data_IF_755379168321
#
_entry.id   IF_755379168321
#
_cell.length_a   1.000
_cell.length_b   1.000
_cell.length_c   1.000
_cell.angle_alpha   90.00
_cell.angle_beta   90.00
_cell.angle_gamma   90.00
#
_symmetry.space_group_name_H-M   'P 1'
#
loop_
_entity.id
_entity.type
_entity.pdbx_description
1 polymer ?
#
# COMPACT_ATOMS: atom_id res chain seq x y z
N UNK A 1 21.36 -13.10 3.08
CA UNK A 1 21.48 -12.33 1.72
C UNK A 1 21.86 -11.45 2.29
N UNK A 2 22.82 -10.83 2.11
CA UNK A 2 23.36 -9.77 2.31
C UNK A 2 24.22 -8.74 2.14
N UNK A 3 23.94 -7.38 1.68
CA UNK A 3 24.42 -6.52 0.74
C UNK A 3 24.63 -6.97 -0.51
N UNK A 4 24.03 -7.77 -1.35
CA UNK A 4 24.10 -8.10 -2.65
C UNK A 4 23.57 -7.29 -3.32
N UNK A 5 24.33 -7.36 -4.71
CA UNK A 5 23.66 -6.85 -5.96
C UNK A 5 24.19 -4.90 -6.44
N UNK A 6 24.98 -4.92 -5.20
CA UNK A 6 25.86 -3.64 -5.24
C UNK A 6 27.08 -3.33 -7.01
N UNK A 7 26.80 -2.82 -7.76
CA UNK A 7 27.58 -2.33 -8.47
C UNK A 7 27.65 -0.94 -8.97
N UNK A 8 28.70 -0.61 -9.39
CA UNK A 8 28.95 0.77 -9.25
C UNK A 8 28.44 1.63 -10.07
N UNK A 9 27.63 1.27 -10.58
CA UNK A 9 27.06 2.30 -11.56
C UNK A 9 25.40 1.83 -11.69
N UNK A 10 24.32 2.39 -11.94
CA UNK A 10 22.62 2.13 -11.87
C UNK A 10 22.40 1.39 -13.59
N UNK A 11 23.23 1.21 -14.01
CA UNK A 11 23.34 0.54 -15.58
C UNK A 11 23.50 -0.54 -15.64
N UNK A 12 24.26 -1.23 -14.43
CA UNK A 12 24.68 -2.41 -14.34
C UNK A 12 24.19 -3.40 -13.47
N UNK A 13 23.23 -2.67 -12.45
CA UNK A 13 22.67 -3.41 -11.24
C UNK A 13 21.86 -4.30 -11.63
N UNK A 14 22.22 -5.79 -11.17
CA UNK A 14 21.14 -6.78 -11.56
C UNK A 14 19.70 -7.01 -11.17
N UNK A 15 18.81 -7.82 -11.78
CA UNK A 15 16.97 -7.62 -11.99
C UNK A 15 16.70 -7.43 -10.02
N UNK A 16 17.32 -8.80 -9.25
CA UNK A 16 17.54 -9.46 -8.34
C UNK A 16 18.19 -8.74 -7.41
N UNK A 17 18.14 -7.88 -6.06
CA UNK A 17 19.44 -7.92 -5.30
C UNK A 17 19.65 -9.27 -4.51
N UNK A 18 19.20 -10.45 -4.43
CA UNK A 18 19.39 -11.59 -3.61
C UNK A 18 19.49 -12.52 -4.66
N UNK A 19 17.86 -12.87 -4.96
CA UNK A 19 17.74 -13.98 -5.41
C UNK A 19 16.95 -13.95 -6.96
N UNK A 20 17.08 -14.55 -8.19
CA UNK A 20 16.44 -14.62 -9.26
C UNK A 20 15.99 -15.88 -9.73
N UNK A 21 14.47 -15.37 -9.76
CA UNK A 21 13.72 -16.79 -9.69
C UNK A 21 13.18 -16.63 -10.98
N UNK A 22 13.23 -17.83 -11.85
CA UNK A 22 12.35 -17.74 -13.30
C UNK A 22 12.21 -18.75 -13.58
N UNK A 23 10.81 -19.30 -13.43
CA UNK A 23 10.13 -20.57 -14.43
C UNK A 23 9.16 -20.32 -15.58
N UNK A 24 9.33 -20.49 -16.47
CA UNK A 24 8.48 -20.67 -17.38
C UNK A 24 7.68 -22.13 -17.70
N UNK A 25 8.17 -23.26 -17.30
CA UNK A 25 7.45 -24.12 -16.86
C UNK A 25 5.67 -23.98 -16.24
N UNK A 26 5.05 -25.08 -16.57
CA UNK A 26 3.74 -25.07 -15.73
C UNK A 26 4.05 -25.53 -14.22
N UNK A 27 4.85 -26.04 -14.46
CA UNK A 27 5.12 -27.71 -13.27
C UNK A 27 5.96 -26.51 -11.84
N UNK A 28 5.88 -25.89 -11.43
CA UNK A 28 6.87 -25.68 -10.28
C UNK A 28 7.44 -26.51 -9.32
N UNK A 29 8.97 -25.97 -9.09
CA UNK A 29 9.30 -27.17 -7.72
C UNK A 29 9.06 -26.66 -6.98
N UNK A 30 9.03 -27.39 -5.79
CA UNK A 30 8.98 -26.74 -4.13
C UNK A 30 10.33 -26.17 -4.15
N UNK A 31 10.29 -24.67 -3.50
CA UNK A 31 11.47 -23.84 -3.09
C UNK A 31 11.12 -23.41 -1.82
N UNK A 32 12.02 -24.21 -0.45
CA UNK A 32 11.98 -23.88 -0.03
C UNK A 32 12.98 -22.16 1.21
N UNK A 33 12.77 -21.59 0.90
CA UNK A 33 13.29 -20.07 1.37
C UNK A 33 12.54 -19.98 2.70
N UNK A 34 12.48 -20.36 3.58
CA UNK A 34 11.37 -20.51 4.75
C UNK A 34 12.68 -19.70 5.97
N UNK A 35 12.74 -19.03 6.78
CA UNK A 35 13.32 -18.53 7.62
C UNK A 35 14.72 -17.52 7.26
N UNK A 36 14.81 -17.43 6.38
CA UNK A 36 15.76 -16.46 5.79
C UNK A 36 16.05 -15.13 5.81
N UNK A 37 17.17 -14.30 6.33
CA UNK A 37 17.39 -13.34 6.32
C UNK A 37 18.10 -12.32 5.42
N UNK A 38 17.29 -11.25 4.63
CA UNK A 38 17.46 -10.49 3.43
C UNK A 38 17.69 -9.03 4.02
N UNK A 39 18.79 -8.62 3.57
CA UNK A 39 19.39 -7.30 4.22
C UNK A 39 20.08 -6.41 3.25
N UNK A 40 19.69 -5.09 2.99
CA UNK A 40 20.65 -4.49 2.36
C UNK A 40 20.93 -4.85 0.85
N UNK A 41 19.99 -5.52 0.31
CA UNK A 41 20.50 -6.29 -0.78
C UNK A 41 20.28 -4.91 -2.35
N UNK A 42 20.51 -5.16 -3.19
CA UNK A 42 19.78 -3.61 -4.22
C UNK A 42 20.00 -4.57 -5.53
N UNK A 43 18.64 -4.23 -6.22
CA UNK A 43 18.49 -4.55 -7.57
C UNK A 43 17.83 -3.51 -8.31
N UNK A 44 17.10 -4.10 -9.49
CA UNK A 44 16.37 -2.97 -10.62
C UNK A 44 15.40 -3.43 -9.84
N UNK A 45 14.61 -4.38 -10.46
CA UNK A 45 13.05 -4.77 -10.09
C UNK A 45 12.80 -5.27 -8.84
N UNK A 46 13.93 -5.91 -8.10
CA UNK A 46 13.24 -6.44 -6.90
C UNK A 46 14.98 -6.32 -5.81
N UNK A 47 14.58 -5.53 -4.99
CA UNK A 47 15.83 -5.26 -3.82
C UNK A 47 16.59 -6.53 -3.29
N UNK A 48 15.33 -7.67 -2.86
CA UNK A 48 15.76 -9.00 -2.41
C UNK A 48 15.43 -10.02 -3.73
N UNK A 49 14.52 -10.14 -3.37
CA UNK A 49 14.02 -11.33 -4.16
C UNK A 49 12.74 -10.81 -5.59
N UNK A 50 13.47 -11.52 -6.75
CA UNK A 50 12.95 -11.41 -8.30
C UNK A 50 11.74 -12.56 -8.04
N UNK A 51 10.43 -12.64 -8.76
CA UNK A 51 10.19 -14.14 -8.42
C UNK A 51 9.07 -13.44 -10.04
N UNK A 52 8.96 -14.50 -10.85
CA UNK A 52 8.73 -14.52 -12.22
C UNK A 52 8.39 -16.01 -12.69
N UNK A 53 7.16 -16.13 -13.02
CA UNK A 53 6.67 -17.50 -13.60
C UNK A 53 5.96 -17.06 -15.13
N UNK A 54 5.26 -18.20 -15.55
CA UNK A 54 4.39 -18.41 -17.09
C UNK A 54 3.47 -17.96 -16.15
N UNK A 55 3.16 -17.90 -15.61
CA UNK A 55 1.62 -17.95 -14.87
C UNK A 55 1.18 -17.23 -13.68
N UNK A 56 0.49 -16.64 -12.69
CA UNK A 56 0.17 -16.44 -11.32
C UNK A 56 0.47 -17.96 -10.69
N UNK A 57 0.84 -17.30 -9.87
CA UNK A 57 1.10 -19.16 -8.45
C UNK A 57 -0.03 -19.11 -7.80
N UNK A 58 -0.99 -19.90 -7.66
CA UNK A 58 -2.22 -20.65 -7.19
C UNK A 58 -1.35 -21.56 -6.30
N UNK A 59 0.00 -21.77 -5.39
CA UNK A 59 0.08 -22.77 -4.80
C UNK A 59 1.54 -22.75 -3.77
N UNK A 60 1.49 -23.52 -3.11
CA UNK A 60 2.65 -23.08 -1.87
C UNK A 60 3.97 -23.70 -2.54
N UNK A 61 4.15 -23.49 -3.62
CA UNK A 61 6.00 -23.67 -3.93
C UNK A 61 6.74 -22.89 -4.16
N UNK A 62 6.67 -21.84 -3.37
CA UNK A 62 7.60 -20.58 -2.90
C UNK A 62 7.21 -20.45 -1.71
N UNK A 63 7.98 -21.23 -0.59
CA UNK A 63 7.76 -21.17 0.94
C UNK A 63 8.67 -20.14 1.34
N UNK A 64 8.26 -18.60 2.16
CA UNK A 64 9.11 -17.69 2.58
C UNK A 64 8.91 -17.18 3.97
N UNK A 65 7.82 -18.47 4.72
CA UNK A 65 7.42 -18.05 6.20
C UNK A 65 8.45 -17.83 6.78
N UNK A 66 8.76 -17.22 7.81
CA UNK A 66 9.63 -16.97 8.92
C UNK A 66 10.26 -15.93 8.18
N UNK A 67 10.95 -15.36 7.18
CA UNK A 67 11.73 -14.61 6.48
C UNK A 67 11.81 -12.90 6.40
N UNK A 68 12.92 -12.82 6.96
CA UNK A 68 13.37 -10.90 7.39
C UNK A 68 13.79 -10.45 6.00
N UNK A 69 12.93 -9.52 5.63
CA UNK A 69 13.58 -8.14 5.21
C UNK A 69 13.98 -6.93 5.86
N UNK A 70 15.06 -6.41 5.34
CA UNK A 70 15.84 -5.45 5.84
C UNK A 70 16.08 -4.29 4.99
N UNK A 71 15.73 -2.94 4.68
CA UNK A 71 16.33 -2.00 4.24
C UNK A 71 16.76 -2.42 2.96
N UNK A 72 16.33 -3.39 1.84
CA UNK A 72 16.65 -4.23 0.59
C UNK A 72 15.89 -2.68 -0.33
N UNK A 73 16.40 -2.72 -1.59
CA UNK A 73 15.81 -1.12 -2.61
C UNK A 73 15.92 -1.82 -3.56
N UNK A 74 14.82 -1.30 -4.48
CA UNK A 74 14.38 -1.47 -5.87
C UNK A 74 14.87 -0.17 -6.15
N UNK A 75 15.83 -0.02 -7.50
CA UNK A 75 16.48 1.24 -8.17
C UNK A 75 15.12 1.12 -9.20
N UNK A 76 14.48 0.41 -9.83
CA UNK A 76 13.09 1.21 -11.17
C UNK A 76 12.26 1.09 -9.91
N UNK A 77 11.78 2.50 -10.80
CA UNK A 77 10.35 2.99 -9.56
C UNK A 77 9.01 1.89 -10.00
N UNK A 78 8.94 1.75 -10.78
CA UNK A 78 8.17 0.29 -10.96
C UNK A 78 8.48 -0.77 -10.19
N UNK A 79 9.80 -1.11 -9.32
CA UNK A 79 10.21 -2.31 -8.78
C UNK A 79 9.74 -2.23 -7.06
N UNK A 80 9.92 -3.06 -6.84
CA UNK A 80 9.53 -3.85 -5.03
C UNK A 80 10.69 -3.89 -4.55
N UNK A 81 11.00 -3.17 -3.39
CA UNK A 81 12.05 -3.08 -2.58
C UNK A 81 12.42 -4.81 -2.01
N UNK A 82 11.58 -5.56 -1.35
CA UNK A 82 11.88 -6.78 -1.37
C UNK A 82 11.23 -7.60 -1.89
N UNK A 83 10.22 -7.83 -2.27
CA UNK A 83 9.80 -8.98 -3.49
C UNK A 83 9.10 -8.37 -4.57
N UNK A 84 9.84 -8.80 -5.64
CA UNK A 84 8.89 -8.63 -6.95
C UNK A 84 8.57 -9.68 -7.39
N UNK A 85 7.03 -10.01 -7.40
CA UNK A 85 6.60 -11.16 -7.92
C UNK A 85 5.33 -10.69 -9.24
N UNK A 86 5.16 -11.55 -10.34
CA UNK A 86 4.01 -11.49 -10.88
C UNK A 86 2.70 -12.22 -10.18
N UNK A 87 2.74 -12.89 -9.46
CA UNK A 87 1.58 -13.57 -8.48
C UNK A 87 1.81 -12.50 -7.14
N UNK A 88 -0.05 -12.13 -6.62
CA UNK A 88 0.08 -11.89 -5.20
C UNK A 88 1.02 -12.70 -4.30
N UNK A 89 1.37 -11.48 -3.23
CA UNK A 89 2.36 -12.20 -2.12
C UNK A 89 1.58 -13.46 -1.48
N UNK A 90 0.19 -13.23 -1.39
CA UNK A 90 -0.58 -14.12 -0.68
C UNK A 90 -0.53 -15.44 -1.42
N UNK A 91 -0.27 -15.93 -2.67
CA UNK A 91 0.83 -17.12 -3.38
C UNK A 91 1.93 -17.14 -2.99
N UNK A 92 2.40 -16.34 -2.44
CA UNK A 92 4.23 -17.23 -1.72
C UNK A 92 4.29 -17.39 -0.55
N UNK A 93 2.98 -18.03 -0.38
CA UNK A 93 2.93 -18.40 1.19
C UNK A 93 2.51 -19.75 1.54
N UNK A 94 1.66 -20.19 0.19
CA UNK A 94 0.96 -21.14 0.41
C UNK A 94 -0.43 -21.49 1.12
N UNK A 95 -1.74 -22.10 0.51
CA UNK A 95 -3.00 -22.24 0.68
C UNK A 95 -3.52 -20.90 0.96
N UNK A 96 -4.45 -20.81 0.93
CA UNK A 96 -5.98 -19.90 0.69
C UNK A 96 -6.22 -18.70 1.94
N UNK A 97 -4.95 -18.53 2.72
CA UNK A 97 -4.64 -17.83 4.13
C UNK A 97 -4.47 -16.78 3.20
N UNK A 98 -5.21 -15.62 3.79
CA UNK A 98 -4.64 -14.65 3.56
C UNK A 98 -2.94 -13.72 4.40
N UNK A 99 -2.35 -13.62 3.84
CA UNK A 99 -0.72 -13.37 4.50
C UNK A 99 -1.73 -11.98 4.77
N UNK A 100 -1.83 -11.73 6.02
CA UNK A 100 -2.45 -9.91 6.49
C UNK A 100 -2.07 -10.04 7.76
N UNK A 101 -1.43 -9.16 7.55
CA UNK A 101 -0.94 -8.43 8.96
C UNK A 101 -1.63 -7.07 8.76
N UNK A 102 -3.02 -7.10 9.31
CA UNK A 102 -3.22 -6.15 9.74
C UNK A 102 -2.62 -4.84 9.41
N UNK A 103 -3.18 -3.49 8.67
CA UNK A 103 -2.46 -2.03 8.58
C UNK A 103 -3.03 -1.35 9.60
N UNK A 104 -2.81 -0.50 10.25
CA UNK A 104 -3.41 0.33 11.14
C UNK A 104 -2.71 1.80 11.09
N UNK A 105 -3.55 2.82 10.87
CA UNK A 105 -2.80 4.28 10.87
C UNK A 105 -3.35 5.23 11.78
N UNK A 106 -2.27 6.13 12.65
CA UNK A 106 -2.74 6.84 13.26
C UNK A 106 -2.04 7.95 13.99
N UNK A 107 -2.30 9.50 13.81
CA UNK A 107 -1.05 10.34 14.06
C UNK A 107 -0.02 10.26 15.53
N UNK A 108 -1.17 8.99 16.25
CA UNK A 108 -0.32 9.07 17.64
C UNK A 108 0.56 7.80 17.33
N UNK A 109 0.63 7.21 16.27
CA UNK A 109 2.53 6.39 16.03
C UNK A 109 3.16 7.26 15.48
N UNK A 110 4.53 6.79 16.29
CA UNK A 110 5.54 7.54 15.61
C UNK A 110 6.77 6.20 14.97
N UNK A 111 5.89 5.15 13.96
CA UNK A 111 6.99 4.36 12.80
C UNK A 111 7.04 5.19 12.18
N UNK A 112 8.44 5.32 11.75
CA UNK A 112 8.96 5.64 10.43
C UNK A 112 9.05 4.90 9.76
N UNK A 113 8.71 5.17 8.61
CA UNK A 113 9.52 4.58 7.45
C UNK A 113 9.36 3.19 6.41
N UNK A 114 9.22 2.81 5.16
CA UNK A 114 9.60 1.78 4.40
C UNK A 114 10.56 0.75 4.78
N UNK A 115 11.03 1.05 5.68
CA UNK A 115 12.81 0.40 5.81
C UNK A 115 12.53 -0.37 7.40
N UNK A 116 11.35 -0.77 8.05
CA UNK A 116 11.55 -1.19 9.46
C UNK A 116 11.35 -2.80 8.59
N UNK A 117 12.32 -3.22 9.79
CA UNK A 117 12.24 -4.63 9.73
C UNK A 117 11.08 -5.32 9.62
N UNK A 118 10.73 -6.46 8.32
CA UNK A 118 9.53 -7.23 8.32
C UNK A 118 10.26 -8.93 8.51
N UNK A 119 9.21 -9.56 8.90
CA UNK A 119 9.68 -10.75 9.31
C UNK A 119 8.10 -11.76 8.74
N UNK A 120 7.97 -12.41 7.59
CA UNK A 120 7.02 -13.08 6.92
C UNK A 120 6.42 -14.06 7.61
N UNK A 121 5.48 -13.83 8.53
CA UNK A 121 4.34 -14.78 9.41
C UNK A 121 3.28 -15.33 8.24
N UNK A 122 3.55 -16.91 8.58
CA UNK A 122 1.85 -17.19 7.81
C UNK A 122 0.95 -16.53 9.17
N UNK A 123 -0.22 -16.56 8.43
CA UNK A 123 -0.93 -15.83 9.22
C UNK A 123 -1.61 -16.96 10.89
N UNK A 124 -1.37 -16.39 11.78
CA UNK A 124 -1.70 -16.82 13.13
C UNK A 124 -2.99 -16.52 13.49
N UNK A 125 -3.38 -16.98 14.21
CA UNK A 125 -4.71 -16.55 15.17
C UNK A 125 -3.94 -15.36 15.66
N UNK A 126 -4.62 -14.18 15.57
CA UNK A 126 -4.27 -12.95 15.61
C UNK A 126 -3.26 -12.55 15.06
N UNK A 127 -2.96 -11.90 13.40
CA UNK A 127 -1.67 -11.22 12.61
C UNK A 127 -1.63 -10.08 13.99
N UNK A 128 -0.38 -9.86 13.91
CA UNK A 128 0.36 -8.28 14.88
C UNK A 128 -0.09 -7.42 13.48
N UNK A 129 -0.68 -6.23 14.43
CA UNK A 129 -0.92 -5.01 13.34
C UNK A 129 -0.24 -4.39 13.22
N UNK A 130 0.58 -4.03 11.75
CA UNK A 130 1.34 -2.65 11.75
C UNK A 130 0.49 -1.71 12.07
N UNK A 131 1.38 -1.13 12.30
CA UNK A 131 1.07 0.47 12.85
C UNK A 131 1.81 1.71 12.14
N UNK A 132 1.33 2.16 11.36
CA UNK A 132 1.71 3.98 10.31
C UNK A 132 1.31 4.90 11.30
N UNK A 133 2.00 6.24 11.23
CA UNK A 133 1.54 7.57 11.43
C UNK A 133 0.54 8.62 10.68
N UNK A 134 0.83 7.60 8.86
CA UNK A 134 -0.46 8.26 7.89
C UNK A 134 -0.32 7.15 6.86
N UNK A 135 -1.32 7.19 6.43
CA UNK A 135 -1.67 6.36 5.27
C UNK A 135 -0.38 5.91 3.99
N UNK A 136 0.61 7.62 3.40
CA UNK A 136 1.22 7.49 2.80
C UNK A 136 2.52 6.43 3.36
N UNK A 137 3.13 6.71 4.56
CA UNK A 137 4.11 5.49 5.41
C UNK A 137 3.43 4.16 4.90
N UNK A 138 2.57 3.83 4.93
CA UNK A 138 1.58 2.33 5.00
C UNK A 138 1.73 2.08 3.28
N UNK A 139 1.52 3.18 2.56
CA UNK A 139 1.78 2.31 1.01
C UNK A 139 3.15 2.53 0.78
N UNK A 140 3.96 3.59 1.00
CA UNK A 140 5.31 2.91 1.25
C UNK A 140 5.71 1.97 1.63
N UNK A 141 5.58 1.27 2.63
CA UNK A 141 5.75 0.13 3.55
C UNK A 141 5.10 -1.05 2.07
N UNK A 142 3.89 -1.32 2.17
CA UNK A 142 3.12 -1.93 1.42
C UNK A 142 4.02 -2.16 0.11
N UNK A 143 4.13 -1.23 -0.47
CA UNK A 143 4.80 -1.06 -2.27
C UNK A 143 6.58 -1.70 -1.82
N UNK A 144 6.77 -2.40 -0.48
CA UNK A 144 7.89 -3.38 -0.64
C UNK A 144 7.39 -4.71 -1.00
N UNK A 145 6.54 -4.73 -1.20
CA UNK A 145 5.93 -6.22 -2.09
C UNK A 145 4.37 -5.71 -2.88
N UNK A 146 4.68 -6.61 -3.97
CA UNK A 146 2.80 -6.58 -5.13
C UNK A 146 1.60 -6.40 -3.83
N UNK A 147 0.66 -6.32 -3.98
CA UNK A 147 -0.53 -5.88 -3.16
C UNK A 147 -1.18 -6.30 -2.31
N UNK A 148 0.25 -6.00 -1.27
CA UNK A 148 0.19 -5.77 -0.20
C UNK A 148 -0.94 -4.80 0.65
N UNK A 149 -1.13 -4.06 0.19
CA UNK A 149 -1.95 -2.63 0.50
C UNK A 149 -3.32 -2.41 0.01
N UNK A 150 -3.84 -4.48 0.23
CA UNK A 150 -5.68 -4.34 0.05
C UNK A 150 -5.98 -3.57 1.16
N UNK A 151 -6.08 -3.51 2.21
CA UNK A 151 -6.47 -2.97 3.18
C UNK A 151 -6.20 -2.44 4.25
N UNK A 152 -6.47 -1.15 4.53
CA UNK A 152 -5.92 0.20 5.29
C UNK A 152 -6.89 0.22 6.59
N UNK A 153 -6.68 0.38 7.55
CA UNK A 153 -7.82 1.08 8.78
C UNK A 153 -6.98 2.31 9.24
N UNK A 154 -8.26 3.22 9.00
CA UNK A 154 -7.71 4.72 9.95
C UNK A 154 -8.16 4.59 11.25
N UNK A 155 -7.42 4.94 12.27
CA UNK A 155 -7.89 4.73 13.71
C UNK A 155 -7.70 6.31 14.11
N UNK A 156 -8.74 7.05 14.60
CA UNK A 156 -8.33 8.76 15.15
C UNK A 156 -7.99 9.44 13.40
N UNK A 157 -7.65 10.70 13.96
CA UNK A 157 -7.17 11.42 13.48
C UNK A 157 -5.34 11.35 12.67
N UNK A 158 -4.86 11.37 11.25
CA UNK A 158 -3.85 11.41 10.49
C UNK A 158 -4.35 12.39 9.70
N UNK A 159 -3.19 12.83 9.49
CA UNK A 159 -2.20 14.33 8.57
C UNK A 159 -1.52 13.46 7.09
N UNK A 160 -2.04 14.35 6.20
CA UNK A 160 -1.91 13.79 4.66
C UNK A 160 -0.94 15.04 3.89
N UNK A 161 -0.33 15.38 3.80
CA UNK A 161 0.59 16.56 3.21
C UNK A 161 1.05 16.06 1.76
N UNK A 162 1.27 14.60 1.52
CA UNK A 162 1.36 14.16 0.17
C UNK A 162 0.58 13.49 -0.53
N UNK A 163 0.66 13.45 -1.99
CA UNK A 163 -0.02 12.62 -2.46
C UNK A 163 -0.33 11.25 -2.33
N UNK A 164 -1.59 10.34 -2.45
CA UNK A 164 -1.63 9.31 -1.85
C UNK A 164 -2.17 8.33 -3.05
N UNK A 165 -1.74 7.63 -3.91
CA UNK A 165 -2.07 6.80 -5.07
C UNK A 165 -1.99 5.04 -4.86
N UNK A 166 -2.93 4.54 -5.17
CA UNK A 166 -3.28 3.20 -5.34
C UNK A 166 -4.00 2.50 -6.70
N UNK A 167 -3.55 1.76 -7.21
CA UNK A 167 -3.95 1.38 -8.82
C UNK A 167 -4.76 0.33 -9.09
N UNK A 168 -5.45 -0.48 -7.96
CA UNK A 168 -6.69 -0.96 -7.56
C UNK A 168 -6.70 -1.98 -6.18
N UNK A 169 -7.94 -2.98 -5.91
CA UNK A 169 -7.69 -3.48 -5.07
C UNK A 169 -7.42 -2.68 -3.56
N UNK A 170 -7.63 -1.58 -2.94
CA UNK A 170 -7.22 -0.70 -1.88
C UNK A 170 -9.00 -1.07 -1.39
N UNK A 171 -8.81 -1.31 0.20
CA UNK A 171 -9.67 -1.15 0.77
C UNK A 171 -9.57 0.00 1.96
N UNK A 172 -9.52 1.57 1.79
CA UNK A 172 -9.18 2.21 2.83
C UNK A 172 -10.58 2.79 4.29
N UNK A 173 -10.43 2.10 5.50
CA UNK A 173 -11.64 2.13 5.90
C UNK A 173 -11.27 2.57 7.65
N UNK A 174 -12.51 3.51 8.10
CA UNK A 174 -12.53 3.46 9.74
C UNK A 174 -12.54 2.10 10.12
N UNK A 175 -12.72 2.49 11.75
CA UNK A 175 -14.08 1.58 12.21
C UNK A 175 -15.16 1.49 12.19
N UNK A 176 -16.01 1.07 12.08
CA UNK A 176 -17.32 0.90 12.04
C UNK A 176 -18.22 0.89 13.25
N UNK A 177 -19.26 2.05 13.72
CA UNK A 177 -19.80 2.27 14.77
C UNK A 177 -19.13 2.35 15.96
N UNK A 178 -18.44 3.31 16.15
CA UNK A 178 -17.66 3.60 16.93
C UNK A 178 -18.42 4.51 17.85
N UNK A 179 -18.19 3.86 19.47
CA UNK A 179 -19.27 5.10 20.29
C UNK A 179 -17.96 5.73 20.80
N UNK A 180 -17.04 5.63 20.60
CA UNK A 180 -15.70 6.74 20.98
C UNK A 180 -15.30 7.38 19.40
N UNK A 181 -15.82 8.86 19.90
CA UNK A 181 -14.65 9.84 18.41
C UNK A 181 -13.25 9.71 18.28
N UNK A 182 -12.77 9.43 19.18
CA UNK A 182 -11.46 9.89 19.44
C UNK A 182 -10.80 8.54 18.16
N UNK A 183 -11.55 7.17 18.13
CA UNK A 183 -10.94 6.42 17.33
C UNK A 183 -11.77 6.40 15.72
N UNK A 184 -12.58 7.72 15.66
CA UNK A 184 -13.04 8.06 14.36
C UNK A 184 -11.96 8.32 13.18
N UNK A 185 -11.92 7.39 11.98
CA UNK A 185 -10.73 7.82 11.19
C UNK A 185 -11.33 8.71 10.43
N UNK A 186 -10.27 9.88 10.97
CA UNK A 186 -10.40 12.15 10.27
C UNK A 186 -9.07 11.51 9.60
N UNK A 187 -9.16 11.94 8.08
CA UNK A 187 -7.95 12.39 7.14
C UNK A 187 -8.06 13.82 6.97
N UNK A 188 -6.63 14.37 7.32
CA UNK A 188 -6.81 15.61 7.30
C UNK A 188 -5.78 16.02 6.01
N UNK A 189 -6.28 16.58 4.99
CA UNK A 189 -5.87 16.86 3.44
C UNK A 189 -5.23 18.39 3.06
N UNK A 190 -3.64 18.13 3.51
CA UNK A 190 -3.02 19.68 3.83
C UNK A 190 -2.25 19.16 2.60
N UNK A 191 -2.51 18.94 1.04
CA UNK A 191 -1.20 18.69 0.20
C UNK A 191 -1.28 20.20 -0.46
N UNK A 192 0.16 20.34 -0.56
CA UNK A 192 0.89 21.41 -1.20
C UNK A 192 0.77 21.35 -2.76
N UNK A 193 0.20 20.51 -3.48
CA UNK A 193 0.46 20.81 -4.88
C UNK A 193 -1.61 20.86 -5.41
N UNK A 194 -1.71 21.26 -6.44
CA UNK A 194 -2.65 21.38 -7.17
C UNK A 194 -3.28 20.31 -7.76
N UNK A 195 -2.76 19.18 -7.76
CA UNK A 195 -3.50 17.83 -8.15
C UNK A 195 -4.46 17.13 -7.28
N UNK A 196 -4.88 16.38 -7.59
CA UNK A 196 -5.43 15.82 -6.44
C UNK A 196 -4.66 14.82 -5.34
N UNK A 197 -5.20 14.66 -4.02
CA UNK A 197 -4.29 14.19 -3.01
C UNK A 197 -4.07 12.43 -2.81
N UNK A 198 -5.68 12.38 -3.13
CA UNK A 198 -5.98 10.57 -3.47
C UNK A 198 -6.10 10.79 -4.51
N UNK A 199 -5.29 9.42 -5.59
CA UNK A 199 -5.91 9.08 -6.13
C UNK A 199 -6.16 7.84 -6.45
N UNK A 200 -7.11 7.32 -6.62
CA UNK A 200 -7.54 5.85 -6.85
C UNK A 200 -7.67 5.59 -8.60
N UNK A 201 -7.31 4.45 -8.73
CA UNK A 201 -7.08 3.57 -10.00
C UNK A 201 -7.94 2.61 -9.99
N UNK A 202 -8.81 1.97 -10.59
CA UNK A 202 -9.31 0.38 -10.89
C UNK A 202 -10.76 0.32 -9.66
N UNK A 203 -10.85 -1.07 -9.22
CA UNK A 203 -11.51 -1.50 -8.04
C UNK A 203 -11.51 -0.87 -6.46
N UNK A 204 -11.74 0.18 -5.97
CA UNK A 204 -11.34 0.36 -5.16
C UNK A 204 -12.03 0.74 -3.62
N UNK A 205 -12.42 0.77 -2.52
CA UNK A 205 -13.70 1.09 -2.03
C UNK A 205 -12.65 2.06 -0.64
N UNK A 206 -13.94 2.84 -0.01
CA UNK A 206 -13.48 3.97 1.23
C UNK A 206 -15.05 4.25 1.50
N UNK A 207 -14.60 4.04 3.17
CA UNK A 207 -15.62 3.61 3.83
C UNK A 207 -15.65 3.95 5.36
N UNK A 208 -16.57 4.52 6.11
CA UNK A 208 -16.53 4.99 7.42
C UNK A 208 -15.45 5.71 7.86
N UNK A 209 -14.77 7.04 7.24
CA UNK A 209 -13.89 7.92 7.15
C UNK A 209 -14.50 9.27 7.00
N UNK A 210 -13.95 9.85 7.65
CA UNK A 210 -13.74 11.93 7.44
C UNK A 210 -12.65 12.54 6.75
N UNK A 211 -12.64 12.98 5.58
CA UNK A 211 -11.85 13.49 4.67
C UNK A 211 -12.32 15.06 5.52
N UNK A 212 -11.26 15.67 5.84
CA UNK A 212 -10.86 16.99 6.31
C UNK A 212 -10.12 18.08 5.11
N UNK A 213 -10.25 18.39 4.53
CA UNK A 213 -9.45 19.37 3.93
C UNK A 213 -8.69 20.86 4.62
N UNK A 214 -7.79 20.97 5.00
CA UNK A 214 -7.22 22.36 5.38
C UNK A 214 -7.69 23.40 4.36
N UNK A 215 -7.27 24.92 4.66
CA UNK A 215 -7.84 25.60 4.01
C UNK A 215 -6.93 25.98 2.93
N UNK A 216 -5.38 25.54 3.68
CA UNK A 216 -4.28 26.36 3.24
C UNK A 216 -4.22 25.07 2.28
N UNK A 217 -4.87 23.67 2.28
CA UNK A 217 -4.99 23.11 0.80
C UNK A 217 -4.79 23.24 -0.70
N UNK A 218 -3.58 23.26 -1.44
CA UNK A 218 -3.80 23.79 -3.24
C UNK A 218 -4.22 22.85 -4.03
N UNK A 219 -5.16 21.92 -3.50
CA UNK A 219 -5.46 20.66 -3.95
C UNK A 219 -6.79 21.23 -4.25
N UNK A 220 -7.26 21.12 -6.13
CA UNK A 220 -8.30 21.14 -6.43
C UNK A 220 -9.32 20.28 -6.19
N UNK A 221 -9.16 19.16 -6.07
CA UNK A 221 -9.58 18.07 -5.83
C UNK A 221 -9.33 17.03 -4.77
N UNK A 222 -9.63 16.42 -3.74
CA UNK A 222 -9.52 15.69 -2.49
C UNK A 222 -9.24 14.65 -3.43
N UNK A 223 -10.57 13.28 -3.85
CA UNK A 223 -10.43 12.63 -4.38
C UNK A 223 -10.45 12.44 -6.13
N UNK A 224 -9.28 11.70 -6.85
CA UNK A 224 -9.47 11.66 -8.14
C UNK A 224 -9.51 10.17 -8.25
N UNK A 225 -10.93 9.45 -9.17
CA UNK A 225 -10.88 8.21 -9.44
C UNK A 225 -10.75 8.26 -11.13
N UNK A 226 -10.17 7.53 -11.74
CA UNK A 226 -10.09 7.26 -12.75
C UNK A 226 -9.82 5.15 -12.92
N UNK A 227 -10.84 4.97 -14.09
CA UNK A 227 -11.29 3.50 -14.12
C UNK A 227 -11.55 2.11 -12.86
N UNK A 228 -11.60 1.20 -13.66
CA UNK A 228 -12.41 0.36 -12.57
C UNK A 228 -13.63 1.15 -11.72
N UNK A 229 -14.21 -0.38 -10.59
CA UNK A 229 -15.60 0.28 -9.69
C UNK A 229 -15.07 1.09 -8.69
N UNK A 230 -15.53 2.14 -7.77
CA UNK A 230 -15.26 2.73 -6.60
C UNK A 230 -16.29 2.69 -5.37
N UNK A 231 -16.48 2.28 -4.87
CA UNK A 231 -17.71 1.90 -3.81
C UNK A 231 -17.06 3.38 -2.72
N UNK A 232 -17.92 4.28 -2.21
CA UNK A 232 -17.78 5.22 -0.77
C UNK A 232 -19.04 5.02 -0.57
N UNK A 233 -19.04 4.61 1.27
CA UNK A 233 -20.19 4.10 1.87
C UNK A 233 -19.79 4.78 3.19
N UNK A 234 -20.69 5.86 3.69
CA UNK A 234 -20.38 6.17 4.92
C UNK A 234 -19.51 7.00 5.20
N UNK A 235 -19.18 8.08 4.39
CA UNK A 235 -18.33 8.85 4.43
C UNK A 235 -18.44 10.20 4.41
N UNK A 236 -17.83 10.89 4.88
CA UNK A 236 -17.81 12.48 5.38
C UNK A 236 -16.83 13.01 5.10
N UNK A 237 -17.57 14.78 3.97
CA UNK A 237 -16.10 14.92 3.62
C UNK A 237 -16.61 16.81 3.80
N UNK A 238 -15.33 17.15 4.25
CA UNK A 238 -15.65 18.80 4.66
C UNK A 238 -14.52 19.63 4.45
N UNK A 239 -14.66 20.61 3.48
CA UNK A 239 -13.68 21.69 3.04
C UNK A 239 -14.58 22.91 2.30
N UNK A 240 -14.00 23.40 2.54
CA UNK A 240 -14.90 24.82 1.35
C UNK A 240 -13.91 25.28 0.47
N UNK A 241 -14.72 25.66 -0.76
CA UNK A 241 -14.10 26.28 -1.61
C UNK A 241 -12.70 27.69 -1.16
N UNK A 242 -11.54 27.13 -1.36
CA UNK A 242 -10.61 28.58 -1.17
C UNK A 242 -10.68 29.05 -2.64
N UNK A 243 -10.69 30.53 -1.86
CA UNK A 243 -10.78 32.01 -2.61
C UNK A 243 -10.38 31.78 -3.93
N UNK A 244 -8.87 31.30 -3.61
CA UNK A 244 -7.62 30.96 -4.97
C UNK A 244 -7.74 29.34 -5.76
N UNK A 245 -8.36 28.83 -5.69
CA UNK A 245 -9.28 27.56 -6.66
C UNK A 245 -10.33 27.64 -7.05
N UNK A 246 -10.37 28.26 -8.07
CA UNK A 246 -11.80 28.84 -9.38
C UNK A 246 -12.52 27.58 -9.45
N UNK A 247 -12.57 26.42 -8.98
CA UNK A 247 -13.27 25.34 -9.11
C UNK A 247 -12.56 24.07 -8.50
N UNK A 248 -13.01 23.90 -6.90
CA UNK A 248 -12.33 22.79 -5.99
C UNK A 248 -13.73 21.47 -6.21
N UNK A 249 -13.13 20.49 -6.41
CA UNK A 249 -14.17 19.38 -5.88
C UNK A 249 -14.15 18.63 -4.73
N UNK A 250 -14.69 17.81 -3.93
CA UNK A 250 -14.87 16.74 -3.15
C UNK A 250 -14.12 15.63 -4.08
N UNK A 251 -14.59 15.33 -4.89
CA UNK A 251 -14.56 13.80 -6.06
C UNK A 251 -14.74 14.42 -7.62
N UNK A 252 -13.40 14.10 -8.12
CA UNK A 252 -13.42 14.24 -9.51
C UNK A 252 -13.43 12.94 -10.11
N UNK A 253 -14.30 12.04 -10.98
CA UNK A 253 -14.65 11.01 -11.07
C UNK A 253 -15.01 10.84 -13.00
N UNK A 254 -13.95 9.78 -13.32
CA UNK A 254 -14.07 9.85 -14.54
C UNK A 254 -14.31 7.58 -15.09
N UNK A 255 -15.18 7.62 -13.93
CA UNK A 255 -15.04 6.31 -13.69
C UNK A 255 -16.51 5.42 -12.91
N UNK A 256 -17.02 4.32 -12.65
CA UNK A 256 -18.05 3.93 -12.24
C UNK A 256 -17.66 3.97 -10.67
N UNK A 257 -18.46 4.98 -10.13
CA UNK A 257 -18.59 5.20 -8.88
C UNK A 257 -19.67 5.09 -8.10
N UNK A 258 -20.11 4.63 -6.84
CA UNK A 258 -21.04 4.33 -5.87
C UNK A 258 -20.82 5.05 -5.10
N UNK A 259 -21.55 5.98 -4.54
CA UNK A 259 -21.51 6.62 -3.54
C UNK A 259 -23.03 6.58 -2.96
N UNK A 260 -22.77 5.62 -1.43
CA UNK A 260 -23.88 5.77 -0.59
C UNK A 260 -23.54 6.47 1.10
N UNK A 261 -25.24 6.75 1.50
CA UNK A 261 -24.81 6.87 3.25
C UNK A 261 -23.80 8.23 2.75
N UNK A 262 -22.81 9.01 2.49
CA UNK A 262 -22.18 9.98 2.00
C UNK A 262 -22.57 11.31 2.33
N UNK A 263 -21.98 12.18 3.48
CA UNK A 263 -21.89 13.64 3.67
C UNK A 263 -20.87 14.29 2.78
N UNK A 264 -21.52 15.37 2.03
CA UNK A 264 -20.46 16.75 1.53
C UNK A 264 -20.89 18.23 2.06
N UNK A 265 -19.75 18.73 3.03
CA UNK A 265 -20.10 20.32 3.89
C UNK A 265 -19.03 21.14 3.08
N UNK A 266 -19.45 21.94 2.35
CA UNK A 266 -18.46 22.75 1.73
C UNK A 266 -18.93 24.52 2.23
#
# INVERSE_FOLDING_TARGET
FINNGKIQDASSSPTAGALYLEYTSSQFPIINLQSNYFEGNIGQLAGAIYIQTSSALNSDVIKLDGSTFVSNTAIATSGNSDIYSNSNLNALFGLNNEYYHPIEVSSKWDTSLATQNITLSKSINNPETYYFKNIKSAQDFASRFKSWNSKITVVGQVNEDEVIQFSSGITIEGKKKIVDLTDHGIINLSSGFSESQIILTGTNTLRWLEFDRNLDSKSQQLISISGGITTIDDCKFTGSTSTDSGNFAFINTAAETTITNSEFIG
#
